data_IF_996254322882
#
_entry.id   IF_996254322882
#
_cell.length_a   1.000
_cell.length_b   1.000
_cell.length_c   1.000
_cell.angle_alpha   90.00
_cell.angle_beta   90.00
_cell.angle_gamma   90.00
#
_symmetry.space_group_name_H-M   'P 1'
#
loop_
_entity.id
_entity.type
_entity.pdbx_description
1 polymer ?
#
# COMPACT_ATOMS: atom_id res chain seq x y z
N UNK A 1 6.12 12.23 -11.23
CA UNK A 1 4.85 11.42 -11.23
C UNK A 1 4.16 11.71 -9.61
N UNK A 2 2.71 11.65 -9.41
CA UNK A 2 1.71 12.05 -8.43
C UNK A 2 2.00 10.75 -7.77
N UNK A 3 1.84 9.75 -8.32
CA UNK A 3 1.67 8.53 -7.82
C UNK A 3 2.05 7.20 -9.22
N UNK A 4 2.36 5.71 -8.72
CA UNK A 4 2.55 4.89 -9.23
C UNK A 4 1.60 3.64 -9.11
N UNK A 5 1.39 3.05 -10.10
CA UNK A 5 0.34 1.77 -10.29
C UNK A 5 0.95 0.47 -10.63
N UNK A 6 0.95 -0.52 -9.83
CA UNK A 6 1.29 -1.79 -10.74
C UNK A 6 0.16 -2.60 -10.37
N UNK A 7 -0.21 -3.80 -11.62
CA UNK A 7 -1.06 -4.92 -11.22
C UNK A 7 -0.78 -5.93 -10.81
N UNK A 8 -1.20 -6.94 -9.99
CA UNK A 8 -0.85 -8.06 -9.70
C UNK A 8 -1.18 -9.31 -11.04
N UNK A 9 -0.52 -9.74 -11.28
CA UNK A 9 -1.20 -11.24 -12.00
C UNK A 9 -1.49 -11.76 -11.41
N UNK A 10 -1.40 -12.25 -10.47
CA UNK A 10 -2.45 -13.43 -9.90
C UNK A 10 -3.60 -12.84 -8.84
N UNK A 11 -4.20 -11.23 -8.72
CA UNK A 11 -4.85 -10.37 -8.15
C UNK A 11 -6.07 -11.32 -8.20
N UNK A 12 -6.92 -12.40 -9.13
CA UNK A 12 -7.76 -12.74 -9.31
C UNK A 12 -7.82 -14.23 -8.66
N UNK A 13 -6.98 -14.89 -8.32
CA UNK A 13 -6.81 -15.62 -7.44
C UNK A 13 -6.36 -15.97 -5.88
N UNK A 14 -6.03 -14.54 -5.67
CA UNK A 14 -5.14 -14.38 -4.63
C UNK A 14 -6.06 -13.42 -3.47
N UNK A 15 -7.04 -12.21 -4.33
CA UNK A 15 -8.02 -11.35 -3.76
C UNK A 15 -9.45 -12.41 -2.95
N UNK A 16 -9.90 -12.91 -3.61
CA UNK A 16 -10.95 -13.64 -2.42
C UNK A 16 -10.27 -14.38 -0.97
N UNK A 17 -9.25 -14.47 -0.92
CA UNK A 17 -8.63 -15.19 0.57
C UNK A 17 -8.01 -13.66 1.14
N UNK A 18 -7.72 -12.84 0.15
CA UNK A 18 -7.37 -10.95 0.85
C UNK A 18 -8.59 -11.05 1.70
N UNK A 19 -9.90 -10.76 1.03
CA UNK A 19 -11.09 -10.39 1.60
C UNK A 19 -11.51 -11.06 2.22
N UNK A 20 -11.71 -12.83 2.67
CA UNK A 20 -11.82 -13.08 3.64
C UNK A 20 -11.12 -12.82 5.10
N UNK A 21 -9.51 -13.19 5.11
CA UNK A 21 -8.63 -12.49 5.55
C UNK A 21 -8.80 -11.12 6.27
N UNK A 22 -8.96 -10.47 5.73
CA UNK A 22 -9.51 -8.48 6.37
C UNK A 22 -10.93 -8.73 7.04
N UNK A 23 -11.99 -9.39 6.15
CA UNK A 23 -13.13 -9.43 7.03
C UNK A 23 -12.67 -10.26 8.45
N UNK A 24 -12.30 -11.56 8.67
CA UNK A 24 -11.83 -12.30 9.89
C UNK A 24 -11.17 -12.05 11.11
N UNK A 25 -10.51 -10.71 10.44
CA UNK A 25 -9.28 -10.27 11.38
C UNK A 25 -9.87 -8.27 12.00
N UNK A 26 -10.67 -7.92 11.86
CA UNK A 26 -11.13 -6.92 11.97
C UNK A 26 -10.61 -6.40 13.98
N UNK A 27 -10.39 -5.25 13.63
CA UNK A 27 -10.65 -4.91 15.24
C UNK A 27 -11.27 -3.75 15.08
N UNK A 28 -12.17 -4.68 16.73
CA UNK A 28 -13.72 -4.32 16.62
C UNK A 28 -13.21 -2.88 17.70
N UNK A 29 -12.17 -2.41 18.12
CA UNK A 29 -12.29 -1.19 18.73
C UNK A 29 -11.65 0.11 17.85
N UNK A 30 -11.57 -0.22 16.64
CA UNK A 30 -10.92 0.67 15.77
C UNK A 30 -11.83 0.68 14.67
N UNK A 31 -12.28 1.91 13.65
CA UNK A 31 -13.19 2.64 12.62
C UNK A 31 -11.61 3.25 12.16
N UNK A 32 -11.84 3.23 10.71
CA UNK A 32 -11.55 4.37 10.33
C UNK A 32 -12.66 5.34 10.10
N UNK A 33 -11.99 6.77 9.86
CA UNK A 33 -12.92 8.06 10.00
C UNK A 33 -14.31 7.92 8.44
N UNK A 34 -15.16 7.41 8.44
CA UNK A 34 -16.55 7.50 7.85
C UNK A 34 -16.76 6.51 7.89
N UNK A 35 -16.59 4.99 8.84
CA UNK A 35 -17.35 4.39 9.13
C UNK A 35 -16.81 2.82 9.02
N UNK A 36 -15.87 2.90 7.95
CA UNK A 36 -15.17 1.17 7.59
C UNK A 36 -14.82 0.63 8.60
N UNK A 37 -14.18 -0.43 8.78
CA UNK A 37 -14.02 -1.36 9.49
C UNK A 37 -12.57 -2.31 9.34
N UNK A 38 -11.85 -2.00 10.19
CA UNK A 38 -10.42 -2.16 9.89
C UNK A 38 -9.88 -2.82 10.77
N UNK A 39 -8.65 -3.99 10.40
CA UNK A 39 -7.89 -4.69 10.80
C UNK A 39 -6.74 -3.88 11.99
N UNK A 40 -5.92 -4.72 12.52
CA UNK A 40 -5.09 -3.63 13.32
C UNK A 40 -3.77 -2.93 12.24
N UNK A 41 -3.08 -2.81 12.71
CA UNK A 41 -1.99 -1.50 11.88
C UNK A 41 -0.33 -2.64 11.70
N UNK A 42 -0.50 -4.02 11.76
CA UNK A 42 0.27 -4.84 11.57
C UNK A 42 -0.15 -6.11 11.11
N UNK A 43 -1.51 -6.08 10.39
CA UNK A 43 -1.86 -7.42 9.58
C UNK A 43 -0.24 -8.01 8.92
N UNK A 44 0.77 -7.13 8.18
CA UNK A 44 1.71 -7.62 7.10
C UNK A 44 2.51 -8.66 8.35
N UNK A 45 2.20 -9.03 9.60
CA UNK A 45 3.46 -9.68 10.79
C UNK A 45 2.64 -11.01 11.46
N UNK A 46 1.68 -10.74 11.14
CA UNK A 46 0.61 -12.39 11.58
C UNK A 46 1.19 -13.39 10.86
N UNK A 47 1.67 -13.34 10.33
CA UNK A 47 2.17 -14.71 9.70
C UNK A 47 0.89 -15.40 8.69
N UNK A 48 -0.22 -14.76 8.19
CA UNK A 48 -1.36 -15.26 7.14
C UNK A 48 -0.37 -15.40 5.68
N UNK A 49 -0.86 -16.47 5.59
CA UNK A 49 -0.01 -17.13 4.29
C UNK A 49 -0.44 -15.99 2.75
N UNK A 50 -1.79 -15.94 2.52
CA UNK A 50 -2.08 -15.16 1.80
C UNK A 50 -1.26 -13.52 1.95
N UNK A 51 -1.60 -13.25 3.30
CA UNK A 51 -1.14 -11.50 3.42
C UNK A 51 0.39 -11.75 2.92
N UNK A 52 1.19 -13.09 3.60
CA UNK A 52 2.17 -13.04 3.01
C UNK A 52 2.75 -12.96 1.68
N UNK A 53 2.37 -13.85 0.51
CA UNK A 53 2.20 -13.40 -0.58
C UNK A 53 2.22 -12.07 -1.30
N UNK A 54 0.84 -11.53 -1.06
CA UNK A 54 0.80 -10.17 -0.95
C UNK A 54 1.98 -9.22 -0.73
N UNK A 55 2.67 -9.30 0.26
CA UNK A 55 4.10 -8.02 1.21
C UNK A 55 4.85 -8.85 0.51
N UNK A 56 5.07 -9.86 -0.06
CA UNK A 56 6.49 -10.43 -1.00
C UNK A 56 6.58 -9.58 -2.33
N UNK A 57 5.37 -9.79 -2.67
CA UNK A 57 4.96 -8.76 -4.13
C UNK A 57 4.70 -7.45 -3.88
N UNK A 58 4.23 -7.16 -3.01
CA UNK A 58 4.51 -5.39 -2.77
C UNK A 58 5.81 -4.60 -2.30
N UNK A 59 6.74 -6.09 -1.81
CA UNK A 59 8.11 -5.61 -1.45
C UNK A 59 9.05 -5.06 -2.80
N UNK A 60 8.82 -6.18 -3.54
CA UNK A 60 9.52 -6.05 -4.70
C UNK A 60 9.03 -5.14 -5.23
N UNK A 61 7.84 -4.23 -5.56
CA UNK A 61 7.23 -3.66 -6.18
C UNK A 61 8.08 -1.59 -6.07
N UNK A 62 8.15 -1.77 -4.22
CA UNK A 62 8.69 -0.71 -4.03
C UNK A 62 9.53 0.01 -4.64
N UNK A 63 10.71 -0.48 -5.10
CA UNK A 63 11.97 0.28 -5.62
C UNK A 63 11.75 0.81 -6.54
N UNK A 64 11.03 0.24 -7.84
CA UNK A 64 10.62 1.13 -8.61
C UNK A 64 9.53 2.60 -8.42
N UNK A 65 8.34 1.92 -7.35
CA UNK A 65 7.71 2.91 -7.10
C UNK A 65 8.03 3.94 -6.12
N UNK A 66 9.44 4.14 -5.66
CA UNK A 66 9.93 4.88 -4.91
C UNK A 66 10.65 5.97 -5.93
N UNK A 67 11.25 5.36 -6.94
CA UNK A 67 12.05 6.01 -8.30
C UNK A 67 10.96 7.15 -8.82
N UNK A 68 9.60 6.27 -9.38
CA UNK A 68 8.62 6.79 -9.90
C UNK A 68 7.81 8.11 -9.01
N UNK A 69 7.77 7.97 -8.07
CA UNK A 69 6.98 8.56 -7.49
C UNK A 69 7.95 9.74 -7.05
N UNK A 70 9.25 9.75 -6.81
CA UNK A 70 10.39 10.67 -6.37
C UNK A 70 10.33 11.84 -7.63
N UNK A 71 9.97 11.43 -8.70
CA UNK A 71 9.94 11.95 -10.27
C UNK A 71 11.19 11.86 -10.88
N UNK A 72 11.78 10.65 -10.72
CA UNK A 72 13.09 9.83 -11.42
C UNK A 72 12.13 9.33 -12.33
N UNK A 73 12.61 9.29 -13.18
CA UNK A 73 12.78 8.18 -14.54
C UNK A 73 13.02 6.68 -13.92
N UNK A 74 12.47 5.57 -14.98
CA UNK A 74 12.78 4.47 -14.60
C UNK A 74 13.72 4.17 -13.91
N UNK A 75 14.10 2.47 -13.12
CA UNK A 75 15.44 1.63 -11.92
C UNK A 75 16.19 1.88 -13.38
N UNK A 76 16.07 1.80 -14.48
CA UNK A 76 16.99 1.27 -15.40
C UNK A 76 17.56 2.40 -15.69
N UNK A 77 17.23 3.42 -15.70
CA UNK A 77 17.94 4.70 -16.06
C UNK A 77 19.07 5.13 -15.24
N UNK A 78 18.93 4.63 -13.88
CA UNK A 78 19.31 5.49 -12.70
C UNK A 78 20.79 3.99 -12.85
N UNK A 79 20.81 2.83 -13.37
CA UNK A 79 21.45 1.81 -12.55
C UNK A 79 21.18 1.37 -11.69
N UNK A 80 21.27 0.41 -10.85
CA UNK A 80 21.31 -0.94 -9.81
C UNK A 80 22.33 -0.29 -8.53
N UNK A 81 23.55 0.80 -8.68
CA UNK A 81 24.63 0.81 -8.28
C UNK A 81 23.63 2.45 -7.29
N UNK A 82 23.04 2.84 -8.01
CA UNK A 82 22.59 4.14 -6.98
C UNK A 82 21.35 4.33 -6.05
N UNK A 83 20.88 3.12 -6.12
CA UNK A 83 19.21 3.10 -5.04
C UNK A 83 19.24 1.99 -4.62
N UNK A 84 19.35 2.18 -3.04
CA UNK A 84 19.53 1.39 -1.70
C UNK A 84 18.09 1.20 -2.09
N UNK A 85 17.90 -0.06 -2.14
CA UNK A 85 17.14 -1.17 -2.08
C UNK A 85 16.36 -1.34 -0.98
N UNK A 86 17.61 -1.86 0.13
CA UNK A 86 17.81 -2.13 1.63
C UNK A 86 16.68 -1.34 2.74
N UNK A 87 16.84 0.16 2.27
CA UNK A 87 16.10 1.10 3.06
C UNK A 87 15.03 0.95 3.62
N UNK A 88 14.02 0.71 2.05
CA UNK A 88 12.51 0.96 2.29
C UNK A 88 11.87 -0.42 2.72
N UNK A 89 11.33 -0.44 3.69
CA UNK A 89 10.38 -1.39 4.83
C UNK A 89 8.78 -0.86 4.81
N UNK A 90 7.90 -2.14 4.81
CA UNK A 90 6.75 -1.75 5.56
C UNK A 90 6.75 -1.64 6.71
N UNK A 91 6.17 -0.42 7.13
CA UNK A 91 5.98 -0.51 8.60
C UNK A 91 4.75 -0.34 9.28
N UNK A 92 3.77 -0.21 8.69
CA UNK A 92 2.64 -0.23 9.43
C UNK A 92 1.66 -0.82 7.92
N UNK A 93 0.81 -1.82 7.91
CA UNK A 93 -0.17 -2.85 7.21
C UNK A 93 -1.74 -2.82 7.59
N UNK A 94 -2.44 -2.62 7.05
CA UNK A 94 -3.68 -3.08 7.31
C UNK A 94 -4.59 -2.77 6.61
N UNK A 95 -6.03 -4.08 6.72
CA UNK A 95 -6.93 -4.28 6.04
C UNK A 95 -8.11 -3.13 5.83
N UNK A 96 -9.12 -2.95 4.94
CA UNK A 96 -9.87 -2.00 5.09
C UNK A 96 -11.62 -2.36 4.33
N UNK A 97 -12.57 -2.80 4.91
CA UNK A 97 -13.78 -3.22 4.30
C UNK A 97 -14.92 -2.12 4.49
N UNK A 98 -15.39 -1.41 3.61
CA UNK A 98 -16.70 -0.06 3.48
C UNK A 98 -17.72 -0.96 2.90
N UNK A 99 -18.94 -0.85 3.48
CA UNK A 99 -20.01 -0.94 3.31
C UNK A 99 -20.54 0.48 2.32
N UNK A 100 -22.17 0.26 1.73
CA UNK A 100 -22.58 1.71 1.35
C UNK A 100 -22.57 2.91 2.61
N UNK A 101 -22.16 3.86 2.18
CA UNK A 101 -22.35 5.04 2.86
C UNK A 101 -21.30 5.28 3.38
N UNK A 102 -19.95 3.74 3.96
CA UNK A 102 -19.35 4.53 4.68
C UNK A 102 -17.84 5.05 3.63
N UNK A 103 -16.72 5.85 3.90
CA UNK A 103 -15.49 6.29 3.15
C UNK A 103 -14.63 6.57 4.09
N UNK A 104 -13.52 7.35 3.65
CA UNK A 104 -12.46 7.57 4.42
C UNK A 104 -12.22 9.59 4.31
N UNK A 105 -12.10 10.00 5.11
CA UNK A 105 -12.13 11.45 5.03
C UNK A 105 -10.98 11.34 4.48
N UNK A 106 -10.89 12.80 3.92
CA UNK A 106 -9.56 13.49 3.86
C UNK A 106 -7.93 13.17 4.62
N UNK A 107 -7.26 13.11 4.72
CA UNK A 107 -6.04 12.78 4.95
C UNK A 107 -4.57 12.70 4.75
N UNK A 108 -3.28 12.79 5.50
CA UNK A 108 -2.16 12.27 4.98
C UNK A 108 -1.34 10.58 5.85
N UNK A 109 -0.43 10.40 5.48
CA UNK A 109 -0.05 9.86 6.57
C UNK A 109 1.38 10.25 6.75
N UNK A 110 2.12 11.71 7.04
CA UNK A 110 2.81 12.74 7.15
C UNK A 110 3.93 11.57 8.56
N UNK A 111 4.50 11.19 9.05
CA UNK A 111 6.00 11.49 8.49
C UNK A 111 6.77 9.87 7.32
N UNK A 112 6.06 9.13 7.51
CA UNK A 112 6.38 8.28 6.26
C UNK A 112 6.60 8.52 5.24
N UNK A 113 7.78 7.57 4.56
CA UNK A 113 8.04 8.31 3.21
C UNK A 113 7.26 8.34 1.83
N UNK A 114 6.63 6.67 1.81
CA UNK A 114 5.97 6.64 0.67
C UNK A 114 4.35 5.70 1.66
N UNK A 115 3.32 5.94 1.02
CA UNK A 115 1.98 4.76 1.13
C UNK A 115 1.52 4.11 -0.20
N UNK A 116 0.77 2.91 0.18
CA UNK A 116 0.28 2.01 -0.81
C UNK A 116 -0.87 1.89 -0.33
N UNK A 117 -1.83 2.00 -1.46
CA UNK A 117 -3.38 1.03 -1.57
C UNK A 117 -3.48 0.25 -2.45
N UNK A 118 -3.44 -1.13 -1.90
CA UNK A 118 -3.78 -2.43 -2.68
C UNK A 118 -5.53 -2.55 -3.13
N UNK A 119 -5.96 -2.55 -3.75
CA UNK A 119 -7.47 -3.06 -4.36
C UNK A 119 -7.66 -4.71 -3.76
N UNK A 120 -8.50 -4.66 -3.33
CA UNK A 120 -8.86 -6.57 -3.23
C UNK A 120 -10.01 -6.52 -3.48
N UNK A 121 -10.77 -5.86 -3.52
CA UNK A 121 -12.21 -5.80 -3.97
C UNK A 121 -12.91 -4.20 -4.30
N UNK A 122 -13.60 -4.55 -5.36
CA UNK A 122 -14.07 -3.27 -5.54
C UNK A 122 -15.44 -3.24 -6.23
N UNK A 123 -16.70 -4.01 -5.76
CA UNK A 123 -18.04 -3.76 -6.69
C UNK A 123 -18.42 -2.88 -7.48
N UNK A 124 -19.20 -2.88 -8.50
CA UNK A 124 -19.94 -1.63 -9.06
C UNK A 124 -20.23 -0.75 -8.03
N UNK A 125 -20.12 0.64 -8.27
CA UNK A 125 -20.44 1.59 -6.99
C UNK A 125 -19.15 2.09 -5.89
N UNK A 126 -18.54 1.15 -5.87
CA UNK A 126 -17.28 1.60 -5.36
C UNK A 126 -17.04 2.82 -5.34
N UNK A 127 -16.40 3.67 -4.47
CA UNK A 127 -15.60 5.69 -4.75
C UNK A 127 -14.43 5.07 -5.32
N UNK A 128 -14.31 5.73 -5.79
CA UNK A 128 -12.42 6.26 -6.46
C UNK A 128 -11.68 6.55 -5.40
N UNK A 129 -10.19 6.61 -5.42
CA UNK A 129 -9.18 6.65 -4.50
C UNK A 129 -8.87 7.96 -5.04
N UNK A 130 -8.82 9.28 -4.25
CA UNK A 130 -8.83 10.65 -4.74
C UNK A 130 -7.45 10.90 -3.73
N UNK A 131 -6.32 11.46 -4.87
CA UNK A 131 -5.32 11.79 -4.48
C UNK A 131 -4.85 13.06 -4.89
N UNK A 132 -4.82 14.07 -4.09
CA UNK A 132 -5.09 15.65 -4.61
C UNK A 132 -5.71 16.11 -5.60
N UNK A 133 -6.80 15.69 -5.64
CA UNK A 133 -8.24 16.05 -6.13
C UNK A 133 -8.14 15.45 -7.74
N UNK A 134 -6.85 14.05 -8.06
CA UNK A 134 -7.15 12.97 -8.62
C UNK A 134 -7.92 12.04 -8.37
N UNK A 135 -8.45 11.17 -9.47
CA UNK A 135 -9.52 10.76 -9.05
C UNK A 135 -8.70 8.95 -9.72
N UNK A 136 -8.72 8.23 -9.18
CA UNK A 136 -8.47 7.10 -9.54
C UNK A 136 -9.12 5.64 -8.89
N UNK A 137 -9.30 4.69 -9.58
CA UNK A 137 -10.11 3.87 -10.04
C UNK A 137 -9.90 2.83 -9.29
N UNK A 138 -10.56 2.52 -8.51
CA UNK A 138 -10.19 1.00 -8.02
C UNK A 138 -10.26 -0.14 -8.34
N UNK A 139 -9.42 -0.77 -9.04
CA UNK A 139 -9.16 -2.30 -9.90
C UNK A 139 -8.46 -3.04 -9.15
N UNK A 140 -9.67 -4.33 -8.66
CA UNK A 140 -8.94 -5.33 -8.00
C UNK A 140 -7.74 -6.08 -8.78
N UNK A 141 -6.81 -6.17 -7.64
CA UNK A 141 -5.48 -6.46 -8.16
C UNK A 141 -4.32 -5.34 -8.50
N UNK A 142 -5.07 -4.06 -8.69
CA UNK A 142 -4.23 -2.56 -8.68
C UNK A 142 -3.70 -2.69 -7.32
N UNK A 143 -2.62 -1.98 -7.31
CA UNK A 143 -1.53 -1.34 -6.11
C UNK A 143 -1.28 0.11 -6.64
N UNK A 144 -1.79 0.88 -5.64
CA UNK A 144 -1.72 2.78 -5.84
C UNK A 144 -0.64 3.14 -5.11
N UNK A 145 1.11 3.36 -5.22
CA UNK A 145 1.63 4.27 -4.49
C UNK A 145 1.86 5.25 -4.53
N UNK A 146 2.31 6.37 -3.75
CA UNK A 146 2.39 7.51 -3.37
C UNK A 146 2.83 8.13 -2.21
N UNK A 147 3.36 9.36 -2.23
CA UNK A 147 4.45 10.49 -1.61
C UNK A 147 3.05 10.57 -0.18
N UNK A 148 3.60 9.85 0.95
CA UNK A 148 2.84 9.57 2.53
C UNK A 148 2.22 11.24 2.94
N UNK A 149 3.08 11.97 2.32
CA UNK A 149 2.53 13.33 3.00
C UNK A 149 1.26 14.11 1.94
N UNK A 150 0.85 13.65 0.65
CA UNK A 150 -0.25 13.73 0.03
C UNK A 150 -1.56 13.66 0.33
N UNK A 151 -2.00 14.19 0.38
CA UNK A 151 -4.06 14.54 0.99
C UNK A 151 -4.55 13.27 0.31
N UNK A 152 -5.24 12.18 0.83
CA UNK A 152 -6.32 11.41 0.12
C UNK A 152 -7.74 11.39 0.77
N UNK A 153 -8.36 10.85 0.54
CA UNK A 153 -9.88 10.25 0.54
C UNK A 153 -10.52 9.53 -0.27
N UNK A 154 -11.60 8.98 -0.15
CA UNK A 154 -13.00 8.49 -1.12
C UNK A 154 -14.01 9.05 -0.67
N UNK A 155 -15.32 9.10 -1.38
CA UNK A 155 -16.41 9.69 -0.86
C UNK A 155 -17.30 8.58 -0.66
N UNK A 156 -18.41 8.65 -0.12
CA UNK A 156 -19.38 7.56 0.13
C UNK A 156 -19.83 6.66 -0.82
N UNK A 157 -19.50 5.43 -0.86
CA UNK A 157 -19.20 3.87 -1.53
C UNK A 157 -20.95 4.02 -1.60
N UNK A 158 -21.02 3.70 -3.21
CA UNK A 158 -22.79 3.42 -3.43
C UNK A 158 -23.35 1.87 -3.20
N UNK A 159 -22.12 0.61 -2.71
CA UNK A 159 -22.60 -0.57 -2.88
C UNK A 159 -21.54 -0.81 -1.47
N UNK A 160 -21.96 -2.16 -1.17
CA UNK A 160 -21.23 -3.00 0.13
C UNK A 160 -20.25 -3.65 -0.60
N UNK A 161 -19.09 -4.44 0.38
CA UNK A 161 -18.21 -5.12 -0.55
C UNK A 161 -16.92 -4.19 -0.83
N UNK A 162 -16.26 -3.06 -0.61
CA UNK A 162 -15.19 -2.49 -1.26
C UNK A 162 -14.21 -3.13 0.22
N UNK A 163 -13.07 -3.28 -0.03
CA UNK A 163 -12.02 -3.63 0.53
C UNK A 163 -10.88 -4.02 -0.26
N UNK A 164 -10.28 -3.30 0.67
CA UNK A 164 -8.77 -2.79 0.84
C UNK A 164 -7.85 -3.37 1.86
N UNK A 165 -5.87 -3.06 0.87
CA UNK A 165 -4.87 -3.52 1.55
C UNK A 165 -4.12 -2.29 1.98
N UNK A 166 -3.77 -1.38 2.46
CA UNK A 166 -3.68 -0.39 2.91
C UNK A 166 -2.11 -0.40 3.82
N UNK A 167 -0.87 0.21 3.59
CA UNK A 167 0.08 0.74 4.22
C UNK A 167 0.93 1.33 4.19
N UNK A 168 1.74 1.90 5.27
CA UNK A 168 2.70 3.28 5.18
C UNK A 168 4.24 2.38 4.75
N UNK A 169 5.11 2.67 4.30
CA UNK A 169 6.69 2.66 4.60
C UNK A 169 7.48 3.89 4.73
N UNK A 170 8.57 3.01 5.46
CA UNK A 170 9.60 4.22 6.02
C UNK A 170 10.99 3.52 5.25
N UNK A 171 11.71 4.85 4.80
CA UNK A 171 13.07 4.79 4.67
C UNK A 171 13.73 5.00 5.69
N UNK A 172 15.14 3.68 5.64
CA UNK A 172 16.01 3.72 6.68
C UNK A 172 17.49 3.79 6.14
N UNK A 173 17.86 4.44 5.73
CA UNK A 173 19.26 4.74 5.19
C UNK A 173 20.67 4.17 5.93
N UNK A 174 20.12 3.72 7.28
CA UNK A 174 21.18 3.31 8.41
C UNK A 174 21.48 1.76 7.76
N UNK A 175 20.37 0.83 7.28
CA UNK A 175 20.52 -0.34 7.43
C UNK A 175 21.69 -1.04 6.30
N UNK A 176 22.25 -0.04 5.54
CA UNK A 176 22.75 -0.78 4.26
C UNK A 176 24.15 -0.65 4.20
N UNK A 177 24.71 0.44 5.40
CA UNK A 177 26.17 1.35 5.27
C UNK A 177 27.09 0.09 6.04
N UNK A 178 27.11 -1.28 6.52
CA UNK A 178 27.52 -1.85 7.32
C UNK A 178 28.33 -3.03 6.26
N UNK A 179 27.83 -3.65 4.97
CA UNK A 179 28.01 -4.68 4.28
C UNK A 179 29.49 -4.38 3.39
N UNK A 180 29.95 -3.03 2.84
CA UNK A 180 30.82 -2.23 2.17
C UNK A 180 32.10 -1.94 2.99
N UNK A 181 32.21 -1.85 4.50
CA UNK A 181 33.32 -1.70 4.21
C UNK A 181 33.81 -2.49 5.19
N UNK A 182 33.55 -3.93 5.36
CA UNK A 182 34.05 -5.09 5.27
C UNK A 182 35.09 -5.73 4.43
N UNK A 183 35.14 -5.48 3.20
CA UNK A 183 35.75 -5.99 1.99
C UNK A 183 37.14 -5.62 1.91
N UNK A 184 37.78 -4.38 2.86
CA UNK A 184 38.82 -3.94 2.11
C UNK A 184 39.67 -3.65 3.53
N UNK A 185 39.38 -4.46 4.51
CA UNK A 185 40.79 -5.26 5.78
C UNK A 185 40.72 -6.71 5.47
N UNK A 186 41.83 -6.63 4.22
CA UNK A 186 42.21 -8.04 4.33
C UNK A 186 44.13 -7.92 2.79
#
# INVERSE_FOLDING_TARGET
MKFYTEDYWQGDVLNPYLYNTVCNHFNDEETVMGGGRKTDWKLHTKGLKDVDILIQWIDACIPEAAIQVSGGGSSKDYGAATFDRGGFKINQCWGIHYNKGQYVTKHNHFPFAMSFNYCVSAPEGSSPFILDEEEIEPIPGRIVFFHSHRNHYTLPNKSDGRCMIVGNIVYNPLTVSYTHLRAHET
#
